data_IF_180164260873
#
_entry.id   IF_180164260873
#
_cell.length_a   1.000
_cell.length_b   1.000
_cell.length_c   1.000
_cell.angle_alpha   90.00
_cell.angle_beta   90.00
_cell.angle_gamma   90.00
#
_symmetry.space_group_name_H-M   'P 1'
#
loop_
_entity.id
_entity.type
_entity.pdbx_description
1 polymer ?
#
# COMPACT_ATOMS: atom_id res chain seq x y z
N UNK A 1 6.51 -14.64 -37.77
CA UNK A 1 7.30 -15.92 -36.90
C UNK A 1 6.13 -16.71 -36.30
N UNK A 2 5.33 -17.94 -36.78
CA UNK A 2 4.31 -18.35 -36.71
C UNK A 2 4.12 -18.88 -34.96
N UNK A 3 3.19 -18.91 -34.50
CA UNK A 3 3.15 -19.22 -32.89
C UNK A 3 3.34 -20.53 -32.92
N UNK A 4 4.28 -21.31 -31.80
CA UNK A 4 4.60 -22.71 -31.83
C UNK A 4 3.17 -23.41 -31.66
N UNK A 5 3.40 -24.50 -32.72
CA UNK A 5 2.12 -25.51 -32.79
C UNK A 5 1.41 -25.81 -30.99
N UNK A 6 0.10 -25.55 -31.51
CA UNK A 6 -1.03 -26.43 -30.11
C UNK A 6 -0.47 -27.56 -30.12
N UNK A 7 -0.65 -28.31 -29.32
CA UNK A 7 0.19 -30.01 -28.99
C UNK A 7 -2.16 -30.26 -29.94
N UNK A 8 -1.59 -31.50 -30.46
CA UNK A 8 -3.07 -31.71 -31.34
C UNK A 8 -4.20 -32.27 -30.30
N UNK A 9 -5.36 -31.58 -30.02
CA UNK A 9 -5.97 -31.90 -28.75
C UNK A 9 -6.35 -33.35 -28.32
N UNK A 10 -5.43 -34.42 -29.02
CA UNK A 10 -5.44 -35.88 -28.52
C UNK A 10 -4.29 -36.30 -27.25
N UNK A 11 -3.44 -35.79 -27.73
CA UNK A 11 -2.02 -36.08 -26.95
C UNK A 11 -1.99 -34.96 -25.75
N UNK A 12 -3.30 -34.25 -25.91
CA UNK A 12 -3.29 -32.88 -24.43
C UNK A 12 -4.43 -34.15 -23.63
N UNK A 13 -5.56 -34.49 -23.90
CA UNK A 13 -6.20 -36.34 -23.21
C UNK A 13 -5.57 -36.88 -22.75
N UNK A 14 -4.51 -37.34 -23.64
CA UNK A 14 -3.88 -38.33 -22.87
C UNK A 14 -2.94 -38.71 -22.15
N UNK A 15 -2.40 -36.86 -21.83
CA UNK A 15 -1.50 -36.38 -20.77
C UNK A 15 -2.47 -35.64 -19.81
N UNK A 16 -3.64 -36.26 -19.67
CA UNK A 16 -4.43 -35.78 -18.73
C UNK A 16 -5.04 -37.06 -17.55
N UNK A 17 -4.72 -38.17 -18.19
CA UNK A 17 -5.01 -39.63 -17.73
C UNK A 17 -4.15 -39.30 -16.25
N UNK A 18 -5.32 -39.85 -15.51
CA UNK A 18 -4.78 -39.65 -13.72
C UNK A 18 -4.00 -41.24 -13.39
N UNK A 19 -3.75 -41.37 -12.40
CA UNK A 19 -2.80 -42.70 -12.12
C UNK A 19 -3.83 -43.88 -12.51
N UNK A 20 -5.58 -43.76 -12.42
CA UNK A 20 -6.51 -44.63 -11.95
C UNK A 20 -6.62 -44.66 -13.73
N UNK A 21 -6.78 -43.88 -14.68
CA UNK A 21 -7.10 -44.01 -15.99
C UNK A 21 -6.02 -45.10 -16.84
N UNK A 22 -4.26 -44.43 -16.23
CA UNK A 22 -3.78 -45.37 -16.78
C UNK A 22 -3.44 -46.55 -16.12
N UNK A 23 -3.46 -47.23 -15.16
CA UNK A 23 -3.69 -48.54 -14.55
C UNK A 23 -4.75 -49.25 -15.61
N UNK A 24 -6.17 -48.88 -15.20
CA UNK A 24 -7.07 -49.10 -16.43
C UNK A 24 -6.75 -49.44 -18.31
N UNK A 25 -6.42 -48.50 -18.28
CA UNK A 25 -5.65 -48.34 -19.95
C UNK A 25 -4.76 -49.57 -20.02
N UNK A 26 -4.08 -50.00 -19.29
CA UNK A 26 -2.61 -50.80 -19.45
C UNK A 26 -3.58 -52.45 -18.55
N UNK A 27 -4.41 -52.25 -17.58
CA UNK A 27 -4.49 -53.26 -17.52
C UNK A 27 -5.50 -54.45 -19.03
N UNK A 28 -6.58 -53.03 -19.10
CA UNK A 28 -6.96 -53.70 -20.52
C UNK A 28 -6.05 -53.50 -21.84
N UNK A 29 -4.99 -53.28 -21.99
CA UNK A 29 -4.55 -53.53 -23.19
C UNK A 29 -3.43 -55.15 -22.98
N UNK A 30 -3.33 -55.03 -21.65
CA UNK A 30 -2.60 -56.62 -21.44
C UNK A 30 -3.38 -57.61 -20.98
N UNK A 31 -4.98 -57.22 -20.90
CA UNK A 31 -5.95 -58.27 -21.19
C UNK A 31 -6.36 -58.70 -22.96
N UNK A 32 -6.47 -57.43 -23.03
CA UNK A 32 -6.06 -57.85 -24.89
C UNK A 32 -5.09 -58.67 -25.72
N UNK A 33 -4.00 -58.43 -24.88
CA UNK A 33 -2.74 -59.31 -25.52
C UNK A 33 -2.54 -60.70 -24.97
N UNK A 34 -3.17 -60.92 -23.69
CA UNK A 34 -3.39 -61.94 -23.03
C UNK A 34 -4.75 -63.46 -23.64
N UNK A 35 -5.39 -61.93 -24.17
CA UNK A 35 -6.65 -62.77 -24.55
C UNK A 35 -6.43 -63.28 -26.35
N UNK A 36 -5.62 -62.81 -27.14
CA UNK A 36 -4.31 -63.30 -28.19
C UNK A 36 -3.96 -64.19 -28.33
N UNK A 37 -3.36 -64.28 -27.08
CA UNK A 37 -2.43 -65.66 -26.57
C UNK A 37 -3.01 -67.02 -26.18
N UNK A 38 -4.17 -66.62 -25.21
CA UNK A 38 -4.83 -67.71 -25.36
C UNK A 38 -6.25 -68.45 -25.31
N UNK A 39 -6.52 -67.66 -26.66
CA UNK A 39 -7.47 -67.82 -27.75
C UNK A 39 -8.95 -67.58 -26.79
N UNK A 40 -8.92 -67.02 -25.67
CA UNK A 40 -10.27 -66.54 -24.97
C UNK A 40 -11.27 -65.50 -25.23
N UNK A 41 -12.21 -65.41 -26.16
CA UNK A 41 -12.80 -64.47 -26.32
C UNK A 41 -13.79 -63.59 -25.40
N UNK A 42 -13.73 -64.18 -24.21
CA UNK A 42 -14.11 -63.68 -22.83
C UNK A 42 -13.43 -62.52 -22.63
N UNK A 43 -11.69 -62.53 -22.39
CA UNK A 43 -10.60 -62.26 -21.91
C UNK A 43 -10.66 -60.50 -23.09
N UNK A 44 -10.94 -60.90 -24.09
CA UNK A 44 -11.25 -59.50 -25.12
C UNK A 44 -12.14 -58.52 -25.06
N UNK A 45 -13.09 -59.10 -24.80
CA UNK A 45 -14.51 -58.38 -24.44
C UNK A 45 -14.16 -57.67 -23.14
N UNK A 46 -13.61 -57.91 -21.78
CA UNK A 46 -13.26 -57.44 -21.19
C UNK A 46 -11.80 -56.21 -20.93
N UNK A 47 -11.34 -57.24 -21.95
CA UNK A 47 -10.07 -55.78 -22.00
C UNK A 47 -10.31 -54.80 -22.42
N UNK A 48 -10.93 -54.90 -23.86
CA UNK A 48 -11.23 -53.85 -24.64
C UNK A 48 -12.46 -52.43 -24.02
N UNK A 49 -13.11 -53.44 -22.44
CA UNK A 49 -13.91 -52.75 -21.82
C UNK A 49 -13.04 -52.00 -20.84
N UNK A 50 -12.04 -52.30 -20.53
CA UNK A 50 -11.02 -52.19 -19.57
C UNK A 50 -10.42 -50.28 -20.21
N UNK A 51 -9.82 -50.42 -21.40
CA UNK A 51 -8.86 -49.86 -22.33
C UNK A 51 -10.16 -48.48 -22.75
N UNK A 52 -11.20 -48.89 -23.51
CA UNK A 52 -12.23 -47.94 -24.31
C UNK A 52 -12.82 -47.21 -23.22
N UNK A 53 -13.05 -47.21 -21.48
CA UNK A 53 -13.63 -46.37 -20.45
C UNK A 53 -12.24 -45.15 -20.61
N UNK A 54 -11.17 -44.90 -20.21
CA UNK A 54 -10.62 -44.11 -20.15
C UNK A 54 -9.99 -43.76 -21.25
N UNK A 55 -10.06 -43.92 -22.47
CA UNK A 55 -10.20 -43.53 -23.80
C UNK A 55 -11.22 -42.47 -24.52
N UNK A 56 -12.51 -42.79 -23.85
CA UNK A 56 -14.24 -42.29 -23.88
C UNK A 56 -14.26 -41.42 -22.85
N UNK A 57 -13.65 -41.68 -21.47
CA UNK A 57 -13.44 -40.36 -20.58
C UNK A 57 -12.42 -39.07 -21.12
N UNK A 58 -11.58 -39.34 -21.66
CA UNK A 58 -10.36 -38.17 -22.65
C UNK A 58 -11.12 -37.96 -23.34
N UNK A 59 -11.75 -38.37 -24.43
CA UNK A 59 -12.43 -38.12 -25.84
C UNK A 59 -13.75 -36.96 -25.13
N UNK A 60 -14.53 -37.07 -24.09
CA UNK A 60 -15.32 -36.60 -23.70
C UNK A 60 -15.10 -35.58 -22.99
N UNK A 61 -13.64 -35.15 -22.58
CA UNK A 61 -12.88 -34.05 -21.68
C UNK A 61 -13.12 -33.04 -22.69
N UNK A 62 -11.96 -34.00 -24.35
CA UNK A 62 -11.63 -33.14 -25.45
C UNK A 62 -12.42 -32.70 -25.94
N UNK A 63 -14.01 -33.23 -25.98
CA UNK A 63 -15.02 -32.85 -26.99
C UNK A 63 -15.73 -31.44 -26.45
N UNK A 64 -15.66 -31.48 -24.89
CA UNK A 64 -16.14 -30.48 -23.95
C UNK A 64 -14.83 -29.45 -23.14
N UNK A 65 -14.09 -29.30 -24.43
CA UNK A 65 -13.06 -28.46 -24.01
C UNK A 65 -13.73 -27.43 -23.59
N UNK A 66 -14.51 -26.93 -22.46
CA UNK A 66 -15.08 -25.91 -21.65
C UNK A 66 -14.62 -25.09 -22.11
N UNK A 67 -14.90 -23.68 -23.05
CA UNK A 67 -14.75 -22.56 -22.93
C UNK A 67 -14.80 -21.85 -21.53
N UNK A 68 -14.32 -21.84 -20.39
CA UNK A 68 -14.98 -21.22 -19.19
C UNK A 68 -14.11 -20.02 -19.12
N UNK A 69 -15.10 -18.78 -19.00
CA UNK A 69 -14.25 -17.65 -18.89
C UNK A 69 -13.98 -17.38 -17.45
N UNK A 70 -13.33 -16.73 -16.69
CA UNK A 70 -13.27 -16.43 -15.60
C UNK A 70 -13.30 -14.90 -14.64
N UNK A 71 -14.00 -14.51 -13.83
CA UNK A 71 -13.98 -13.06 -13.45
C UNK A 71 -12.94 -12.97 -12.36
N UNK A 72 -12.53 -12.26 -11.54
CA UNK A 72 -11.85 -11.88 -10.26
C UNK A 72 -12.23 -10.35 -9.80
N UNK A 73 -13.04 -10.33 -8.74
CA UNK A 73 -13.14 -9.05 -8.44
C UNK A 73 -12.48 -9.00 -6.71
N UNK A 74 -11.91 -8.14 -6.89
CA UNK A 74 -11.44 -7.93 -5.15
C UNK A 74 -12.23 -6.74 -4.59
N UNK A 75 -12.90 -6.54 -3.57
CA UNK A 75 -13.58 -5.39 -2.56
C UNK A 75 -12.94 -5.26 -1.47
N UNK A 76 -12.63 -4.09 -0.63
CA UNK A 76 -11.49 -3.06 -1.44
C UNK A 76 -10.53 -3.83 -2.53
N UNK A 77 -9.98 -2.69 -3.27
CA UNK A 77 -8.41 -3.28 -3.37
C UNK A 77 -7.47 -2.48 -3.19
N UNK A 78 -7.91 -1.82 -2.34
CA UNK A 78 -6.91 -1.32 -1.03
C UNK A 78 -7.34 -1.60 0.73
N UNK A 79 -7.02 -2.22 1.17
CA UNK A 79 -7.27 -2.63 2.67
C UNK A 79 -5.99 -1.66 3.59
N UNK A 80 -7.00 -1.11 4.86
CA UNK A 80 -5.85 -0.96 5.79
C UNK A 80 -5.18 -2.25 6.39
N UNK A 81 -3.91 -2.11 7.15
CA UNK A 81 -3.73 -3.27 8.08
C UNK A 81 -4.11 -3.85 9.09
N UNK A 82 -5.04 -5.06 8.94
CA UNK A 82 -5.91 -5.55 9.59
C UNK A 82 -7.31 -5.74 9.64
N UNK A 83 -7.71 -5.10 8.04
CA UNK A 83 -9.28 -5.27 7.49
C UNK A 83 -9.02 -6.42 6.70
N UNK A 84 -10.56 -6.75 6.68
CA UNK A 84 -10.06 -7.80 5.89
C UNK A 84 -11.33 -7.35 4.08
N UNK A 85 -10.11 -8.32 3.36
CA UNK A 85 -11.38 -7.59 2.17
C UNK A 85 -11.62 -8.94 1.28
N UNK A 86 -12.58 -9.07 0.81
CA UNK A 86 -13.24 -10.18 -0.28
C UNK A 86 -12.84 -10.16 -1.54
N UNK A 87 -12.34 -11.55 -2.04
CA UNK A 87 -12.22 -12.17 -3.13
C UNK A 87 -13.66 -12.58 -3.59
N UNK A 88 -14.44 -11.93 -4.61
CA UNK A 88 -15.48 -12.85 -5.26
C UNK A 88 -15.06 -13.32 -6.97
N UNK A 89 -14.74 -14.72 -6.99
CA UNK A 89 -14.48 -15.17 -8.26
C UNK A 89 -15.73 -15.68 -8.69
N UNK A 90 -15.71 -15.21 -10.41
CA UNK A 90 -17.03 -16.11 -11.05
C UNK A 90 -16.38 -16.86 -12.08
N UNK A 91 -16.81 -17.85 -12.01
CA UNK A 91 -16.39 -18.56 -13.13
C UNK A 91 -17.95 -18.62 -14.45
N UNK A 92 -17.54 -18.30 -15.70
CA UNK A 92 -18.76 -18.52 -16.94
C UNK A 92 -18.71 -19.80 -17.76
N UNK A 93 -19.27 -20.87 -18.03
CA UNK A 93 -19.76 -21.80 -18.56
C UNK A 93 -20.41 -21.06 -20.22
N UNK A 94 -19.02 -20.77 -20.79
CA UNK A 94 -19.07 -19.90 -22.32
C UNK A 94 -19.53 -21.12 -23.65
N UNK A 95 -19.74 -22.41 -22.62
CA UNK A 95 -19.98 -23.55 -23.84
C UNK A 95 -21.33 -24.10 -24.04
N UNK A 96 -22.21 -24.45 -25.10
CA UNK A 96 -23.58 -24.81 -24.93
C UNK A 96 -23.91 -26.33 -24.21
N UNK A 97 -22.72 -26.89 -23.59
CA UNK A 97 -23.06 -28.15 -22.84
C UNK A 97 -22.59 -27.86 -21.23
N UNK A 98 -23.26 -28.63 -20.31
CA UNK A 98 -23.14 -28.37 -18.94
C UNK A 98 -21.79 -28.39 -18.58
N UNK A 99 -21.19 -28.22 -17.93
CA UNK A 99 -19.78 -28.58 -16.88
C UNK A 99 -20.09 -30.00 -16.03
N UNK A 100 -18.45 -30.38 -16.10
CA UNK A 100 -18.54 -31.76 -14.93
C UNK A 100 -18.43 -30.97 -13.67
N UNK A 101 -17.99 -31.53 -12.79
CA UNK A 101 -17.66 -31.20 -11.34
C UNK A 101 -16.26 -30.49 -11.82
N UNK A 102 -16.20 -29.32 -10.89
CA UNK A 102 -15.01 -28.27 -11.41
C UNK A 102 -13.94 -28.19 -9.83
N UNK A 103 -13.36 -28.26 -10.08
CA UNK A 103 -12.32 -27.63 -8.41
C UNK A 103 -11.93 -26.43 -8.91
N UNK A 104 -11.87 -25.24 -7.84
CA UNK A 104 -11.29 -23.93 -8.55
C UNK A 104 -10.24 -23.64 -7.03
N UNK A 105 -9.46 -23.51 -7.56
CA UNK A 105 -7.81 -23.42 -6.59
C UNK A 105 -7.92 -22.29 -7.33
N UNK A 106 -7.23 -21.12 -5.90
CA UNK A 106 -6.70 -19.42 -6.21
C UNK A 106 -5.32 -19.37 -5.77
N UNK A 107 -4.30 -19.12 -6.41
CA UNK A 107 -2.98 -19.15 -5.05
C UNK A 107 -2.66 -17.75 -4.32
N UNK A 108 -2.88 -17.82 -3.08
CA UNK A 108 -2.57 -16.13 -2.35
C UNK A 108 -1.57 -16.77 -1.76
N UNK A 109 -0.92 -15.69 -1.31
CA UNK A 109 0.07 -15.53 -0.10
C UNK A 109 -0.03 -16.28 0.54
N UNK A 110 0.98 -16.76 1.57
CA UNK A 110 0.29 -17.52 2.95
C UNK A 110 0.15 -16.17 4.15
N UNK A 111 0.67 -15.14 4.23
CA UNK A 111 0.47 -14.31 4.82
C UNK A 111 -1.30 -13.78 4.94
N UNK A 112 -1.86 -13.86 3.59
CA UNK A 112 -3.27 -13.96 3.74
C UNK A 112 -4.03 -14.78 4.08
N UNK A 113 -3.75 -16.21 4.43
CA UNK A 113 -4.66 -17.57 4.96
C UNK A 113 -4.21 -18.36 3.75
N UNK A 114 -5.07 -19.41 3.73
CA UNK A 114 -4.53 -20.42 3.49
C UNK A 114 -5.18 -20.36 1.87
N UNK A 115 -4.59 -21.57 1.19
CA UNK A 115 -4.97 -21.36 -0.48
C UNK A 115 -6.61 -21.97 -0.83
N UNK A 116 -7.45 -21.08 -1.04
CA UNK A 116 -8.73 -21.24 -1.12
C UNK A 116 -8.95 -22.26 -2.03
N UNK A 117 -10.22 -23.23 -1.72
CA UNK A 117 -10.48 -24.69 -3.01
C UNK A 117 -11.77 -24.47 -2.32
N UNK A 118 -12.58 -24.39 -4.05
CA UNK A 118 -13.48 -24.80 -4.18
C UNK A 118 -14.44 -25.73 -5.47
N UNK A 119 -14.60 -26.94 -4.68
CA UNK A 119 -15.87 -27.76 -5.27
C UNK A 119 -16.85 -27.07 -5.99
N UNK A 120 -17.22 -26.85 -7.17
CA UNK A 120 -18.16 -26.31 -8.29
C UNK A 120 -19.18 -27.37 -8.91
N UNK A 121 -20.33 -27.85 -8.73
CA UNK A 121 -20.87 -28.49 -9.16
C UNK A 121 -21.38 -28.18 -10.66
N UNK A 122 -21.80 -28.89 -11.45
CA UNK A 122 -22.52 -28.45 -13.01
C UNK A 122 -22.63 -27.05 -12.79
N UNK A 123 -22.13 -26.76 -13.85
CA UNK A 123 -22.54 -24.80 -14.68
C UNK A 123 -23.34 -25.30 -15.94
N UNK A 124 -24.82 -24.86 -16.09
CA UNK A 124 -25.55 -25.14 -16.81
C UNK A 124 -24.82 -24.31 -18.12
N UNK A 125 -25.48 -24.77 -19.43
CA UNK A 125 -24.65 -24.23 -20.24
C UNK A 125 -24.76 -22.85 -20.43
N UNK A 126 -24.18 -22.32 -21.07
CA UNK A 126 -24.09 -20.49 -21.06
C UNK A 126 -24.45 -19.76 -19.51
N UNK A 127 -24.48 -20.66 -18.06
CA UNK A 127 -24.60 -20.48 -17.22
C UNK A 127 -23.00 -19.83 -16.53
N UNK A 128 -23.58 -19.93 -15.16
CA UNK A 128 -22.45 -18.80 -14.11
C UNK A 128 -22.19 -19.87 -12.84
N UNK A 129 -21.50 -19.43 -12.13
CA UNK A 129 -21.16 -20.02 -11.15
C UNK A 129 -19.77 -18.87 -9.96
N UNK A 130 -20.56 -18.34 -8.73
CA UNK A 130 -19.93 -17.70 -7.87
C UNK A 130 -19.43 -17.79 -6.56
N UNK A 131 -17.97 -18.31 -6.38
CA UNK A 131 -17.88 -18.13 -5.23
C UNK A 131 -17.18 -17.31 -4.83
N UNK A 132 -17.14 -16.95 -2.96
CA UNK A 132 -16.12 -15.45 -2.49
C UNK A 132 -15.44 -16.27 -1.20
N UNK A 133 -14.47 -16.07 -0.63
CA UNK A 133 -13.41 -15.85 0.42
C UNK A 133 -13.31 -14.13 0.42
N UNK A 134 -12.41 -14.62 2.01
CA UNK A 134 -11.80 -13.39 2.48
C UNK A 134 -10.56 -13.66 2.69
N UNK A 135 -9.65 -12.02 2.50
CA UNK A 135 -8.44 -12.30 2.67
C UNK A 135 -8.23 -11.52 4.08
N UNK A 136 -7.02 -11.19 5.00
CA UNK A 136 -5.98 -10.32 5.52
C UNK A 136 -5.28 -10.19 5.60
N UNK A 137 -4.31 -9.21 5.50
CA UNK A 137 -3.04 -8.83 6.43
C UNK A 137 -2.73 -8.05 7.29
N UNK A 138 -2.16 -8.69 8.95
CA UNK A 138 -1.52 -7.75 9.42
C UNK A 138 -0.49 -7.08 9.62
N UNK A 139 0.17 -6.99 8.44
CA UNK A 139 1.20 -6.50 7.68
C UNK A 139 0.75 -5.85 6.33
N UNK A 140 1.48 -4.32 6.45
CA UNK A 140 1.02 -3.31 5.03
C UNK A 140 2.11 -4.59 3.82
N UNK A 141 2.07 -4.37 2.40
CA UNK A 141 2.70 -4.36 1.22
C UNK A 141 1.39 -4.72 0.21
N UNK A 142 1.86 -5.08 -0.75
CA UNK A 142 0.94 -5.38 -1.79
C UNK A 142 1.39 -7.27 -2.05
N UNK A 143 -0.16 -7.42 -2.16
CA UNK A 143 -0.29 -8.91 -2.62
C UNK A 143 -0.67 -9.14 -3.47
N UNK A 144 -0.17 -10.31 -4.84
CA UNK A 144 -0.77 -10.83 -5.35
C UNK A 144 -1.46 -11.70 -5.58
N UNK A 145 -2.65 -11.88 -6.05
CA UNK A 145 -3.95 -12.39 -6.19
C UNK A 145 -3.65 -13.31 -7.18
N UNK A 146 -3.66 -14.80 -7.73
CA UNK A 146 -3.88 -15.63 -8.46
C UNK A 146 -2.62 -16.15 -8.87
N UNK A 147 -2.12 -17.03 -10.15
CA UNK A 147 -2.98 -17.36 -10.95
C UNK A 147 -3.96 -18.16 -10.26
N UNK A 148 -5.58 -18.06 -10.84
CA UNK A 148 -6.37 -18.80 -10.65
C UNK A 148 -6.68 -20.52 -11.55
N UNK A 149 -6.76 -21.42 -10.47
CA UNK A 149 -6.38 -22.62 -11.39
C UNK A 149 -8.10 -23.35 -11.41
N UNK A 150 -8.03 -23.84 -12.34
CA UNK A 150 -9.64 -24.59 -12.30
C UNK A 150 -9.18 -25.98 -13.46
N UNK A 151 -9.33 -27.31 -12.06
CA UNK A 151 -9.24 -28.34 -12.30
C UNK A 151 -10.61 -29.21 -12.66
N UNK A 152 -10.83 -29.74 -14.18
CA UNK A 152 -12.05 -30.26 -14.32
C UNK A 152 -11.19 -32.22 -14.00
N UNK A 153 -12.29 -32.87 -13.96
CA UNK A 153 -12.35 -34.22 -14.12
C UNK A 153 -13.40 -35.16 -14.33
N UNK A 154 -13.45 -36.12 -14.73
CA UNK A 154 -14.29 -36.76 -15.31
C UNK A 154 -15.29 -37.87 -13.98
N UNK A 155 -16.42 -37.97 -13.88
CA UNK A 155 -16.93 -38.58 -13.31
C UNK A 155 -16.22 -40.20 -12.69
N UNK A 156 -15.52 -40.42 -14.06
CA UNK A 156 -14.49 -42.11 -13.17
C UNK A 156 -13.50 -41.43 -12.51
N UNK A 157 -12.93 -40.56 -12.60
CA UNK A 157 -11.33 -40.10 -12.11
C UNK A 157 -10.42 -40.53 -12.59
N UNK A 158 -10.65 -40.43 -14.17
CA UNK A 158 -9.82 -41.40 -15.24
C UNK A 158 -9.00 -40.44 -15.59
N UNK A 159 -9.55 -39.43 -15.75
CA UNK A 159 -8.95 -38.06 -16.94
C UNK A 159 -8.94 -36.67 -16.21
N UNK A 160 -8.67 -36.09 -15.85
CA UNK A 160 -8.08 -34.40 -15.30
C UNK A 160 -6.99 -33.48 -15.78
N UNK A 161 -8.00 -32.80 -16.18
CA UNK A 161 -7.59 -31.21 -17.23
C UNK A 161 -7.33 -30.10 -16.50
N UNK A 162 -6.02 -29.66 -16.13
CA UNK A 162 -6.54 -28.23 -15.28
C UNK A 162 -6.24 -27.17 -16.34
N UNK A 163 -6.65 -26.16 -16.11
CA UNK A 163 -6.39 -24.74 -16.84
C UNK A 163 -6.49 -24.25 -15.99
N UNK A 164 -5.04 -23.00 -16.09
CA UNK A 164 -4.70 -21.94 -15.12
C UNK A 164 -5.32 -20.73 -15.85
N UNK A 165 -5.47 -19.52 -15.38
CA UNK A 165 -6.04 -18.49 -16.20
C UNK A 165 -5.07 -17.46 -15.59
N UNK A 166 -4.37 -16.37 -16.26
CA UNK A 166 -2.95 -15.71 -16.13
C UNK A 166 -3.17 -14.31 -15.08
N UNK A 167 -4.47 -14.18 -15.55
CA UNK A 167 -5.37 -13.06 -14.82
C UNK A 167 -4.94 -12.98 -13.26
N UNK A 168 -4.56 -11.69 -12.64
CA UNK A 168 -3.93 -11.49 -11.02
C UNK A 168 -4.40 -10.50 -10.93
N UNK A 169 -4.97 -10.26 -9.74
CA UNK A 169 -5.31 -8.76 -9.06
C UNK A 169 -4.65 -8.81 -7.52
N UNK A 170 -4.16 -7.52 -7.54
CA UNK A 170 -3.08 -7.17 -6.35
C UNK A 170 -4.21 -6.53 -5.38
N UNK A 171 -4.21 -7.04 -3.84
CA UNK A 171 -4.27 -6.27 -2.97
C UNK A 171 -2.93 -5.54 -2.52
N UNK A 172 -3.52 -3.97 -2.19
CA UNK A 172 -2.88 -3.35 -1.60
C UNK A 172 -3.06 -3.07 -0.21
N UNK A 173 -2.40 -3.51 0.99
CA UNK A 173 -2.51 -3.39 2.39
C UNK A 173 -1.91 -2.42 2.98
N UNK A 174 -2.72 -0.92 2.99
CA UNK A 174 -1.50 0.32 3.73
C UNK A 174 -1.83 0.34 5.06
N UNK A 175 -0.78 1.11 5.58
CA UNK A 175 -0.79 1.39 7.26
C UNK A 175 -1.66 1.52 7.82
N UNK A 176 -1.90 1.46 8.91
CA UNK A 176 -2.84 1.87 9.86
C UNK A 176 -3.47 3.51 10.01
N UNK A 177 -4.10 4.23 9.49
CA UNK A 177 -4.13 6.10 9.61
C UNK A 177 -4.90 5.75 11.07
N UNK A 178 -4.64 6.59 11.98
CA UNK A 178 -5.64 6.96 13.13
C UNK A 178 -6.01 8.55 12.85
N UNK A 179 -7.21 9.35 13.29
CA UNK A 179 -7.90 10.46 13.26
C UNK A 179 -7.15 10.98 14.18
N UNK A 180 -5.87 12.24 14.19
CA UNK A 180 -5.50 13.12 15.00
C UNK A 180 -6.39 14.10 15.26
N UNK A 181 -6.66 14.58 16.30
CA UNK A 181 -7.22 15.70 16.64
C UNK A 181 -6.69 17.16 16.53
N UNK A 182 -7.42 18.10 15.89
CA UNK A 182 -7.16 19.49 15.74
C UNK A 182 -6.23 20.23 16.33
N UNK A 183 -4.83 20.01 16.63
CA UNK A 183 -3.83 21.12 17.48
C UNK A 183 -3.16 22.46 16.70
N UNK A 184 -3.20 23.28 17.37
CA UNK A 184 -2.61 24.14 16.91
C UNK A 184 -0.80 24.07 16.91
N UNK A 185 -0.37 23.89 15.84
CA UNK A 185 1.27 23.89 15.45
C UNK A 185 1.74 25.27 15.23
N UNK A 186 2.95 25.65 16.35
CA UNK A 186 3.45 27.15 15.79
C UNK A 186 3.83 26.48 14.41
N UNK A 187 3.89 27.60 13.71
CA UNK A 187 4.59 27.46 12.13
C UNK A 187 3.22 28.26 11.19
N UNK A 188 2.12 27.63 11.77
CA UNK A 188 0.82 28.25 11.62
C UNK A 188 1.31 29.95 12.30
N UNK A 189 2.02 30.42 10.54
CA UNK A 189 2.10 32.06 10.38
C UNK A 189 0.54 32.33 10.49
N UNK A 190 0.13 33.60 11.96
CA UNK A 190 -1.10 33.96 12.03
C UNK A 190 -1.89 34.17 10.64
N UNK A 191 -2.63 33.83 9.73
CA UNK A 191 -3.31 33.88 8.61
C UNK A 191 -3.97 32.66 7.73
N UNK A 192 -2.87 31.89 8.06
CA UNK A 192 -3.18 31.09 6.61
C UNK A 192 -3.26 29.25 6.47
N UNK A 193 -3.25 28.74 7.80
CA UNK A 193 -4.13 28.08 7.91
C UNK A 193 -5.05 27.09 8.06
N UNK A 194 -6.24 28.28 9.12
CA UNK A 194 -7.83 28.40 9.12
C UNK A 194 -8.67 29.09 8.22
N UNK A 195 -8.12 30.00 6.91
CA UNK A 195 -8.52 30.88 6.37
C UNK A 195 -8.37 31.06 5.13
N UNK A 196 -8.87 29.74 4.38
CA UNK A 196 -9.78 29.14 3.03
C UNK A 196 -11.13 29.78 3.17
N UNK A 197 -12.06 30.49 4.00
CA UNK A 197 -12.90 30.74 4.24
C UNK A 197 -12.98 32.92 4.54
N UNK A 198 -11.97 32.72 5.62
CA UNK A 198 -11.69 34.21 6.01
C UNK A 198 -10.66 35.15 4.93
N UNK A 199 -9.50 34.49 4.44
CA UNK A 199 -9.16 35.22 2.93
C UNK A 199 -9.68 35.85 2.19
N UNK A 200 -10.78 35.70 1.69
CA UNK A 200 -11.49 36.60 0.72
C UNK A 200 -12.38 37.25 1.00
N UNK A 201 -12.28 37.84 2.56
CA UNK A 201 -13.31 38.60 3.07
C UNK A 201 -12.64 39.95 3.47
N UNK A 202 -11.43 40.14 4.00
CA UNK A 202 -10.75 41.12 4.52
C UNK A 202 -9.61 42.35 3.84
N UNK A 203 -9.12 41.60 2.23
CA UNK A 203 -8.66 42.26 1.62
C UNK A 203 -8.60 42.55 0.12
N UNK A 204 -9.26 43.99 0.25
CA UNK A 204 -9.29 44.51 -0.52
C UNK A 204 -8.15 45.42 -0.86
N UNK A 205 -6.71 44.18 -0.79
CA UNK A 205 -5.58 44.82 -1.03
C UNK A 205 -5.12 44.64 -2.74
N UNK A 206 -4.88 46.03 -3.02
CA UNK A 206 -4.28 46.08 -4.82
C UNK A 206 -3.02 45.96 -4.84
N UNK A 207 -2.69 45.01 -3.54
CA UNK A 207 -1.19 44.30 -4.20
C UNK A 207 -0.39 43.66 -4.80
N UNK A 208 -1.24 43.48 -5.83
CA UNK A 208 -0.66 42.66 -6.54
C UNK A 208 0.47 43.20 -7.88
N UNK A 209 1.18 42.82 -7.60
CA UNK A 209 2.41 43.45 -8.87
C UNK A 209 2.14 43.32 -10.41
N UNK A 210 2.01 44.50 -10.88
CA UNK A 210 1.04 44.39 -12.24
C UNK A 210 2.63 44.21 -12.93
N UNK A 211 1.45 43.14 -14.00
CA UNK A 211 2.90 42.95 -15.32
C UNK A 211 2.07 43.32 -16.54
N UNK A 212 3.37 43.62 -17.56
CA UNK A 212 2.59 44.19 -18.80
C UNK A 212 1.90 42.77 -19.54
N UNK A 213 1.14 42.78 -19.82
CA UNK A 213 0.49 42.19 -20.69
C UNK A 213 0.66 41.58 -21.59
N UNK A 214 0.51 40.36 -21.93
CA UNK A 214 1.30 39.10 -23.00
C UNK A 214 -0.07 38.96 -24.26
N UNK A 215 0.52 38.81 -25.48
CA UNK A 215 -0.56 38.68 -26.14
C UNK A 215 -1.28 36.68 -25.85
N UNK A 216 -2.21 36.44 -25.52
CA UNK A 216 -2.73 35.10 -24.94
C UNK A 216 -3.12 35.19 -23.47
N UNK A 217 -3.23 36.47 -22.84
CA UNK A 217 -3.74 36.92 -21.32
C UNK A 217 -5.07 37.47 -21.36
N UNK A 218 -6.17 36.67 -20.27
CA UNK A 218 -7.64 37.42 -20.64
C UNK A 218 -7.81 38.43 -20.34
N UNK A 219 -8.41 39.07 -20.81
CA UNK A 219 -9.00 40.55 -21.03
C UNK A 219 -9.79 41.25 -19.93
N UNK A 220 -10.41 40.26 -18.64
CA UNK A 220 -11.08 40.56 -18.14
C UNK A 220 -9.78 40.36 -16.64
N UNK A 221 -8.51 40.39 -16.95
CA UNK A 221 -7.78 40.62 -15.56
C UNK A 221 -6.98 41.84 -15.71
N UNK A 222 -7.38 42.33 -16.50
CA UNK A 222 -6.82 43.45 -16.75
C UNK A 222 -6.78 44.39 -15.44
N UNK A 223 -5.82 45.00 -15.13
CA UNK A 223 -6.49 46.24 -14.00
C UNK A 223 -5.98 47.21 -14.59
N UNK A 224 -7.41 48.05 -14.81
CA UNK A 224 -7.49 48.82 -15.26
C UNK A 224 -7.09 50.42 -14.79
N UNK A 225 -6.60 50.32 -13.11
CA UNK A 225 -6.23 51.40 -12.37
C UNK A 225 -4.76 51.51 -12.92
N UNK A 226 -3.95 50.35 -13.05
CA UNK A 226 -2.55 50.47 -13.28
C UNK A 226 -2.10 50.63 -14.88
N UNK A 227 -3.38 50.04 -15.85
CA UNK A 227 -3.29 50.43 -16.61
C UNK A 227 -3.73 51.58 -17.45
N UNK A 228 -4.68 52.65 -16.76
CA UNK A 228 -4.64 54.32 -16.76
C UNK A 228 -3.34 55.14 -16.26
N UNK A 229 -2.55 54.31 -15.38
CA UNK A 229 -0.88 55.18 -14.64
C UNK A 229 0.34 55.02 -15.60
N UNK A 230 0.23 54.18 -16.27
CA UNK A 230 1.85 53.36 -16.81
C UNK A 230 1.25 52.93 -18.39
N UNK A 231 -0.09 53.47 -18.57
CA UNK A 231 -0.01 53.96 -20.43
C UNK A 231 -0.40 52.69 -21.35
N UNK A 232 -0.10 51.71 -20.93
CA UNK A 232 -0.06 50.10 -21.68
C UNK A 232 -1.06 49.11 -20.60
N UNK A 233 -1.37 47.75 -21.01
CA UNK A 233 -2.56 47.27 -20.52
C UNK A 233 -1.61 45.98 -20.08
N UNK A 234 -1.94 46.26 -18.34
CA UNK A 234 -1.51 45.34 -17.27
C UNK A 234 -2.65 44.60 -16.60
N UNK A 235 -1.65 43.51 -16.25
CA UNK A 235 -2.62 42.30 -16.11
C UNK A 235 -2.38 42.04 -14.55
N UNK A 236 -3.20 41.42 -13.92
CA UNK A 236 -2.90 41.01 -12.57
C UNK A 236 -2.39 39.88 -12.21
N UNK A 237 -1.16 39.37 -11.91
CA UNK A 237 -0.08 38.70 -11.68
C UNK A 237 -0.97 37.50 -10.68
N UNK A 238 -1.48 36.37 -11.06
CA UNK A 238 -1.75 35.53 -10.04
C UNK A 238 -0.51 35.22 -9.24
N UNK A 239 -0.73 36.05 -7.93
CA UNK A 239 -0.07 34.72 -6.75
C UNK A 239 -0.42 33.84 -6.09
N UNK A 240 0.11 32.61 -6.36
CA UNK A 240 -0.27 31.26 -5.89
C UNK A 240 -0.47 31.23 -3.88
N UNK A 241 -1.36 31.46 -4.38
CA UNK A 241 -1.33 31.62 -2.54
C UNK A 241 -0.01 30.48 -1.73
N UNK A 242 0.93 30.69 -1.01
CA UNK A 242 2.15 29.95 -0.45
C UNK A 242 1.44 29.16 0.47
N UNK A 243 1.26 27.75 -0.01
CA UNK A 243 0.57 26.97 0.97
C UNK A 243 1.77 26.80 1.39
N UNK A 244 0.96 26.40 3.38
CA UNK A 244 2.01 26.03 4.22
C UNK A 244 2.81 24.39 3.77
N UNK A 245 3.68 24.60 3.71
CA UNK A 245 4.54 23.28 3.53
C UNK A 245 5.31 22.35 5.17
N UNK A 246 5.24 20.99 4.65
CA UNK A 246 5.36 20.07 5.69
C UNK A 246 5.87 18.68 5.32
N UNK A 247 7.04 18.54 6.04
CA UNK A 247 7.88 17.62 5.76
C UNK A 247 7.79 16.46 6.77
N UNK A 248 7.24 14.96 6.40
CA UNK A 248 7.19 14.37 7.49
C UNK A 248 8.54 13.20 7.40
N UNK A 249 9.73 13.17 7.81
CA UNK A 249 11.03 12.40 8.07
C UNK A 249 10.81 11.04 9.11
N UNK A 250 10.69 10.15 8.11
CA UNK A 250 10.37 8.32 8.81
C UNK A 250 11.55 7.94 9.10
N UNK A 251 12.21 8.08 9.85
CA UNK A 251 13.68 6.90 10.02
C UNK A 251 13.12 5.41 9.50
N UNK A 252 13.86 5.09 8.50
CA UNK A 252 13.53 3.53 8.01
C UNK A 252 15.10 2.61 8.53
N UNK A 253 15.85 3.10 9.21
CA UNK A 253 16.82 2.38 9.66
C UNK A 253 16.38 0.99 10.30
N UNK A 254 16.90 0.30 9.99
CA UNK A 254 17.06 -1.33 10.79
C UNK A 254 17.69 -1.41 11.70
N UNK A 255 18.83 -0.58 12.10
CA UNK A 255 19.21 -0.30 13.46
C UNK A 255 18.81 0.25 14.74
N UNK A 256 17.53 1.32 14.29
CA UNK A 256 16.78 2.02 14.98
C UNK A 256 15.40 1.53 15.39
N UNK A 257 14.89 0.14 14.76
CA UNK A 257 14.01 -0.56 15.31
C UNK A 257 13.92 -1.79 15.54
N UNK A 258 12.95 -1.96 16.44
CA UNK A 258 12.69 -3.59 17.39
C UNK A 258 11.53 -4.03 17.16
N UNK A 259 11.42 -5.05 17.86
CA UNK A 259 10.27 -6.35 17.43
C UNK A 259 9.99 -6.40 16.08
N UNK A 260 9.09 -7.56 16.00
CA UNK A 260 8.79 -8.62 14.59
C UNK A 260 7.24 -8.35 14.60
N UNK A 261 7.01 -8.27 13.35
CA UNK A 261 5.72 -8.32 12.70
C UNK A 261 4.79 -7.25 13.16
N UNK A 262 3.59 -7.10 13.02
CA UNK A 262 2.45 -6.17 12.96
C UNK A 262 2.99 -5.17 14.10
N UNK A 263 3.47 -5.69 15.38
CA UNK A 263 3.69 -4.78 16.69
C UNK A 263 5.34 -4.49 16.96
N UNK A 264 5.54 -4.37 15.66
CA UNK A 264 6.78 -3.51 15.77
C UNK A 264 7.02 -2.34 15.79
N UNK A 265 8.37 -1.40 16.28
CA UNK A 265 8.29 -0.32 16.33
C UNK A 265 7.98 0.94 14.84
N UNK A 266 8.51 -0.33 14.32
CA UNK A 266 8.94 0.07 12.42
C UNK A 266 7.02 0.60 12.36
N UNK A 267 6.56 -0.55 12.17
CA UNK A 267 4.77 -0.77 11.98
C UNK A 267 4.54 0.57 12.67
N UNK A 268 4.70 0.83 13.78
CA UNK A 268 3.84 1.66 14.50
C UNK A 268 4.93 3.07 13.84
N UNK A 269 6.18 3.40 13.62
CA UNK A 269 6.80 4.80 13.01
C UNK A 269 5.55 4.68 11.65
N UNK A 270 5.76 4.09 10.73
CA UNK A 270 4.58 3.62 9.22
C UNK A 270 3.36 4.31 10.24
N UNK A 271 2.59 3.92 10.53
CA UNK A 271 1.24 4.35 10.94
C UNK A 271 1.38 5.47 11.19
N UNK A 272 2.77 6.10 12.53
CA UNK A 272 2.56 7.61 12.85
C UNK A 272 2.45 8.63 11.50
N UNK A 273 3.39 8.20 10.71
CA UNK A 273 3.99 8.74 9.49
C UNK A 273 2.68 8.78 8.31
N UNK A 274 2.00 8.07 8.29
CA UNK A 274 0.54 7.67 7.42
C UNK A 274 -0.35 8.77 8.05
N UNK A 275 -0.50 8.47 9.54
CA UNK A 275 -1.52 9.58 10.31
C UNK A 275 -1.47 11.05 10.20
N UNK A 276 0.22 11.52 10.66
CA UNK A 276 0.32 12.61 10.40
C UNK A 276 0.28 13.11 9.51
N UNK A 277 0.54 12.45 8.03
CA UNK A 277 1.09 13.21 6.54
C UNK A 277 -0.86 13.18 6.20
N UNK A 278 -1.37 12.13 6.22
CA UNK A 278 -3.34 12.31 6.09
C UNK A 278 -3.63 13.97 6.71
N UNK A 279 -3.55 14.10 8.14
CA UNK A 279 -4.16 15.02 8.62
C UNK A 279 -3.43 16.20 8.67
N UNK A 280 -2.58 16.28 8.06
CA UNK A 280 -1.33 17.92 7.41
C UNK A 280 -2.04 18.27 6.13
N UNK A 281 -2.08 17.23 5.56
CA UNK A 281 -2.45 17.50 3.72
C UNK A 281 -4.24 17.39 4.04
N UNK A 282 -4.89 16.70 4.77
CA UNK A 282 -6.28 17.47 5.16
C UNK A 282 -6.49 18.73 5.68
N UNK A 283 -5.08 18.98 6.27
CA UNK A 283 -5.43 20.66 7.16
C UNK A 283 -4.86 21.44 5.48
N UNK A 284 -4.66 21.08 4.21
CA UNK A 284 -4.40 21.75 3.21
C UNK A 284 -2.53 21.93 3.31
N UNK A 285 -1.85 21.76 4.20
CA UNK A 285 -0.05 21.52 4.13
C UNK A 285 0.39 20.66 2.83
N UNK A 286 0.86 21.28 2.00
CA UNK A 286 2.03 20.50 1.17
C UNK A 286 2.90 19.76 1.87
N UNK A 287 2.39 18.66 2.07
CA UNK A 287 3.08 17.76 2.84
C UNK A 287 3.77 16.51 1.51
N UNK A 288 5.57 16.46 1.90
CA UNK A 288 6.34 15.27 1.65
C UNK A 288 6.56 14.64 2.50
N UNK A 289 6.88 13.15 2.01
CA UNK A 289 7.48 12.15 3.07
C UNK A 289 8.86 11.74 2.40
N UNK A 290 9.98 11.72 3.45
CA UNK A 290 11.26 11.64 3.35
C UNK A 290 11.80 10.77 4.27
N UNK A 291 12.51 9.83 3.59
CA UNK A 291 13.25 8.79 4.78
C UNK A 291 14.70 9.61 4.76
N UNK A 292 15.31 8.55 5.83
CA UNK A 292 16.96 8.44 6.20
C UNK A 292 17.59 8.31 4.60
N UNK A 293 17.51 7.44 4.18
CA UNK A 293 18.28 7.22 3.02
C UNK A 293 18.19 8.64 2.21
N UNK A 294 17.30 9.67 2.27
CA UNK A 294 16.93 10.71 0.80
C UNK A 294 16.18 10.43 0.11
N UNK A 295 15.23 9.40 0.12
CA UNK A 295 14.46 8.96 -0.47
C UNK A 295 13.19 9.98 -0.72
N UNK A 296 12.41 10.97 -1.73
CA UNK A 296 11.31 11.31 -1.77
C UNK A 296 10.10 10.62 -2.24
N UNK A 297 9.25 10.84 -1.29
CA UNK A 297 7.97 10.17 -2.20
C UNK A 297 7.38 11.64 -3.02
N UNK A 298 6.83 11.97 -4.34
CA UNK A 298 6.74 12.66 -4.67
C UNK A 298 5.75 13.46 -4.69
N UNK A 299 5.83 15.11 -3.82
CA UNK A 299 4.82 15.84 -4.57
C UNK A 299 3.94 15.86 -5.83
N UNK A 300 2.89 15.42 -5.65
CA UNK A 300 1.93 16.06 -6.93
C UNK A 300 2.18 17.73 -7.03
N UNK A 301 2.89 17.56 -8.08
CA UNK A 301 3.27 18.89 -8.08
C UNK A 301 1.57 19.52 -8.83
N UNK A 302 1.37 20.24 -8.24
CA UNK A 302 -0.11 20.74 -8.89
C UNK A 302 0.01 22.06 -9.98
N UNK A 303 0.67 21.48 -11.06
CA UNK A 303 0.55 21.88 -12.69
C UNK A 303 -0.97 21.03 -12.59
N UNK A 304 -1.48 20.24 -12.01
CA UNK A 304 -2.97 19.27 -12.43
C UNK A 304 -3.71 19.55 -11.46
N UNK A 305 -5.36 19.49 -11.75
CA UNK A 305 -6.41 18.80 -10.69
C UNK A 305 -6.21 17.58 -10.09
N UNK A 306 -5.24 17.81 -9.07
CA UNK A 306 -5.15 16.20 -8.45
C UNK A 306 -5.86 16.87 -6.23
N UNK A 307 -6.49 15.58 -6.48
CA UNK A 307 -7.18 16.01 -5.42
C UNK A 307 -6.47 15.40 -3.90
N UNK A 308 -7.12 16.44 -3.01
CA UNK A 308 -6.40 15.74 -1.94
C UNK A 308 -6.24 14.32 -1.49
N UNK A 309 -6.75 14.05 -1.91
CA UNK A 309 -7.60 12.27 -1.76
C UNK A 309 -6.85 11.37 -2.35
N UNK A 310 -6.36 11.90 -3.53
CA UNK A 310 -5.33 11.14 -4.60
C UNK A 310 -3.63 10.96 -3.99
N UNK A 311 -3.30 12.65 -3.54
CA UNK A 311 -2.10 12.51 -2.90
C UNK A 311 -2.30 11.88 -1.53
N UNK A 312 -2.91 11.78 -0.32
CA UNK A 312 -3.14 10.29 0.54
C UNK A 312 -2.86 9.60 0.33
N UNK A 313 -3.58 8.95 -1.49
CA UNK A 313 -3.45 7.45 -1.66
C UNK A 313 -2.46 7.22 -1.79
N UNK A 314 -1.47 8.12 -2.75
CA UNK A 314 0.46 8.15 -2.60
C UNK A 314 0.94 7.60 -1.81
N UNK A 315 0.69 8.29 -0.92
CA UNK A 315 1.56 8.46 0.21
C UNK A 315 1.29 6.89 1.14
N UNK A 316 0.17 6.39 0.81
CA UNK A 316 -0.34 5.40 1.67
C UNK A 316 0.23 3.92 0.79
N UNK A 317 0.47 4.25 -0.09
CA UNK A 317 0.70 3.27 -1.13
C UNK A 317 2.22 3.59 -1.31
N UNK A 318 3.12 4.29 -0.84
CA UNK A 318 4.46 4.43 -0.98
C UNK A 318 4.91 4.05 0.50
N UNK A 319 4.11 4.28 1.75
CA UNK A 319 3.80 3.39 3.39
C UNK A 319 3.30 1.98 2.98
N UNK A 320 3.28 1.32 2.53
CA UNK A 320 2.51 0.14 2.02
C UNK A 320 3.84 -0.35 1.88
N UNK A 321 4.84 0.16 0.71
CA UNK A 321 5.82 -0.64 0.12
C UNK A 321 7.33 -0.68 0.64
N UNK A 322 7.30 0.24 2.08
CA UNK A 322 8.47 1.01 2.70
C UNK A 322 8.96 -0.13 3.65
N UNK A 323 10.36 -0.63 3.03
CA UNK A 323 11.02 -1.44 4.40
C UNK A 323 12.18 -0.95 4.63
N UNK A 324 12.66 -1.66 5.17
CA UNK A 324 14.15 -1.18 6.22
C UNK A 324 15.23 -0.67 5.30
N UNK A 325 15.83 0.36 5.74
CA UNK A 325 17.12 0.72 4.81
C UNK A 325 18.51 0.33 6.18
N UNK A 326 19.45 -0.32 5.35
CA UNK A 326 20.57 -0.62 6.13
C UNK A 326 21.81 0.61 6.29
N UNK A 327 20.93 1.65 6.42
CA UNK A 327 21.59 2.68 6.83
C UNK A 327 22.00 3.43 8.04
N UNK A 328 23.42 4.26 8.12
CA UNK A 328 23.12 4.34 9.88
C UNK A 328 23.11 5.78 10.17
N UNK A 329 22.90 6.64 9.36
CA UNK A 329 22.70 7.91 10.26
C UNK A 329 21.58 8.54 9.05
N UNK A 330 21.70 10.49 9.17
CA UNK A 330 20.22 10.84 8.81
C UNK A 330 21.01 12.04 7.84
N UNK A 331 22.12 11.75 7.08
CA UNK A 331 23.17 12.77 6.81
C UNK A 331 22.51 13.15 5.21
N UNK A 332 21.78 11.91 4.44
CA UNK A 332 20.98 12.44 3.42
C UNK A 332 19.82 13.08 3.19
N UNK A 333 19.39 12.79 4.19
CA UNK A 333 18.04 13.36 4.90
C UNK A 333 18.48 15.00 4.87
N UNK A 334 19.27 15.01 5.86
CA UNK A 334 19.72 16.67 5.97
C UNK A 334 19.84 17.15 4.61
N UNK A 335 20.91 16.87 3.81
CA UNK A 335 21.35 17.42 2.67
C UNK A 335 19.68 17.81 1.75
N UNK A 336 18.95 16.62 1.38
CA UNK A 336 17.69 17.32 1.03
C UNK A 336 16.81 18.34 1.55
N UNK A 337 16.87 17.88 3.00
CA UNK A 337 16.34 19.52 3.39
C UNK A 337 16.93 20.66 3.34
N UNK A 338 17.91 20.84 3.54
CA UNK A 338 19.16 21.63 3.10
C UNK A 338 18.92 22.70 1.67
N UNK A 339 18.33 21.82 0.76
CA UNK A 339 17.11 22.21 -0.65
C UNK A 339 16.09 22.69 -0.39
N UNK A 340 14.90 22.26 0.04
CA UNK A 340 14.02 22.78 0.57
C UNK A 340 13.49 23.19 1.55
N UNK A 341 12.71 24.63 1.09
CA UNK A 341 12.84 25.74 2.52
C UNK A 341 12.26 25.54 3.29
N UNK A 342 11.81 26.23 3.99
CA UNK A 342 11.25 26.33 5.36
C UNK A 342 9.99 26.08 5.58
N UNK A 343 9.57 25.28 6.64
CA UNK A 343 8.00 24.93 6.95
C UNK A 343 8.28 23.87 8.32
N UNK A 344 7.15 23.50 8.53
CA UNK A 344 6.64 22.54 9.71
C UNK A 344 7.65 21.30 9.40
N UNK A 345 8.55 20.51 10.63
CA UNK A 345 8.81 19.24 10.65
C UNK A 345 8.56 18.28 11.30
N UNK A 346 8.25 17.00 10.91
CA UNK A 346 7.65 16.05 11.82
C UNK A 346 8.74 15.03 11.30
N UNK A 347 9.50 14.98 13.12
CA UNK A 347 10.27 13.65 12.83
C UNK A 347 9.79 12.20 12.88
N UNK A 348 9.88 10.93 12.79
CA UNK A 348 9.67 10.20 13.59
C UNK A 348 11.09 9.11 13.52
N UNK A 349 10.98 8.65 14.72
CA UNK A 349 12.63 8.56 14.65
C UNK A 349 12.51 7.04 15.75
N UNK A 350 13.36 6.19 15.39
CA UNK A 350 13.86 5.25 15.76
C UNK A 350 14.77 5.47 17.14
N UNK A 351 15.57 4.16 17.62
CA UNK A 351 16.62 4.50 18.77
C UNK A 351 17.65 5.42 17.86
N UNK A 352 18.25 6.58 18.93
CA UNK A 352 19.15 7.50 18.17
C UNK A 352 20.92 7.18 18.95
N UNK A 353 21.65 7.25 18.40
CA UNK A 353 23.26 7.84 18.98
C UNK A 353 23.07 9.26 19.10
N UNK A 354 24.20 9.52 19.24
CA UNK A 354 24.69 10.95 19.51
C UNK A 354 25.63 11.79 18.43
N UNK A 355 25.16 11.27 16.95
CA UNK A 355 25.76 11.53 15.52
C UNK A 355 24.49 11.89 14.93
N UNK A 356 23.13 11.25 14.93
CA UNK A 356 21.92 11.45 14.83
C UNK A 356 21.15 12.25 15.44
N UNK A 357 21.38 12.52 16.69
CA UNK A 357 21.39 13.82 17.56
C UNK A 357 21.51 15.18 16.89
N UNK A 358 23.08 15.03 17.14
CA UNK A 358 23.73 16.04 16.37
C UNK A 358 23.47 16.86 14.73
N UNK A 359 23.12 15.48 13.66
CA UNK A 359 22.32 15.98 12.44
C UNK A 359 20.54 15.98 12.29
N UNK A 360 19.77 15.95 13.76
CA UNK A 360 19.03 16.67 14.17
C UNK A 360 18.72 17.96 14.54
N UNK A 361 19.98 18.26 15.33
CA UNK A 361 20.07 19.67 16.12
C UNK A 361 20.85 20.37 14.97
N UNK A 362 21.25 20.23 13.30
CA UNK A 362 21.27 20.79 12.38
C UNK A 362 19.94 21.10 11.71
N UNK A 363 19.25 20.32 11.57
CA UNK A 363 17.69 20.13 10.93
C UNK A 363 17.01 21.30 11.68
N UNK A 364 17.04 21.50 12.65
CA UNK A 364 15.90 21.99 13.74
C UNK A 364 16.30 23.40 13.22
N UNK A 365 17.61 24.05 13.01
CA UNK A 365 17.94 25.41 12.85
C UNK A 365 17.50 25.87 11.43
N UNK A 366 17.06 24.89 10.71
CA UNK A 366 16.25 25.53 9.57
C UNK A 366 14.95 25.20 9.40
N UNK A 367 14.15 24.09 10.13
CA UNK A 367 12.65 24.44 10.32
C UNK A 367 11.92 25.55 11.15
N UNK A 368 10.75 26.14 10.56
CA UNK A 368 9.86 27.25 11.34
C UNK A 368 9.54 26.58 12.82
N UNK A 369 9.45 25.26 12.80
CA UNK A 369 9.19 24.21 13.96
C UNK A 369 9.22 22.95 13.75
N UNK A 370 9.61 22.03 14.43
CA UNK A 370 9.96 20.99 14.45
C UNK A 370 9.27 19.84 15.50
N UNK A 371 8.65 19.04 15.46
CA UNK A 371 8.37 17.76 16.53
C UNK A 371 8.60 16.78 15.98
N UNK A 372 9.25 15.76 17.03
CA UNK A 372 9.71 14.66 17.10
C UNK A 372 9.04 13.62 17.30
N UNK A 373 9.07 12.70 17.04
CA UNK A 373 8.17 11.27 18.19
C UNK A 373 9.58 10.52 18.02
N UNK A 374 9.94 10.61 19.46
CA UNK A 374 11.32 9.09 19.54
C UNK A 374 10.79 8.28 19.93
N UNK A 375 11.14 7.05 19.13
CA UNK A 375 10.57 5.83 19.75
C UNK A 375 11.79 4.98 21.10
N UNK A 376 11.00 4.91 22.14
CA UNK A 376 12.03 4.07 23.09
C UNK A 376 12.01 2.81 22.99
N UNK A 377 12.51 2.05 21.43
CA UNK A 377 12.54 1.02 21.32
C UNK A 377 12.76 -0.45 22.36
N UNK A 378 13.22 0.00 23.20
CA UNK A 378 13.85 -0.81 24.37
C UNK A 378 12.40 -1.47 25.03
N UNK A 379 10.83 -0.83 24.66
CA UNK A 379 10.03 -1.25 24.93
C UNK A 379 9.22 -2.04 24.21
N UNK A 380 9.66 -1.94 22.89
CA UNK A 380 9.07 -3.29 21.88
C UNK A 380 10.29 -4.06 21.65
N UNK A 381 10.69 -4.52 22.58
CA UNK A 381 11.78 -5.75 22.71
C UNK A 381 11.51 -6.39 23.81
N UNK A 382 10.91 -6.18 24.53
CA UNK A 382 10.85 -7.05 25.79
C UNK A 382 11.75 -6.95 26.74
N UNK A 383 13.24 -5.92 26.36
CA UNK A 383 14.37 -6.07 27.06
C UNK A 383 14.16 -5.25 28.01
N UNK A 384 13.43 -4.53 28.30
CA UNK A 384 13.38 -3.47 29.01
C UNK A 384 13.27 -4.57 30.66
N UNK A 385 12.64 -5.77 30.13
CA UNK A 385 12.76 -6.50 31.68
C UNK A 385 14.11 -6.88 32.19
N UNK A 386 14.91 -7.11 31.25
CA UNK A 386 16.49 -7.49 31.32
C UNK A 386 16.96 -6.31 31.76
N UNK A 387 17.19 -5.60 31.60
CA UNK A 387 18.12 -4.23 31.43
C UNK A 387 17.48 -2.71 31.68
N UNK A 388 16.51 -2.60 32.94
CA UNK A 388 15.59 -1.53 33.00
C UNK A 388 16.59 -0.03 33.12
N UNK A 389 18.06 0.19 33.49
CA UNK A 389 18.14 1.03 34.14
C UNK A 389 19.42 1.69 33.11
N UNK A 390 19.91 1.05 32.65
CA UNK A 390 21.26 1.71 31.74
C UNK A 390 20.46 2.22 30.55
N UNK A 391 19.36 1.66 29.88
CA UNK A 391 18.93 1.88 28.16
C UNK A 391 17.97 3.20 28.52
N UNK A 392 17.03 3.29 29.84
CA UNK A 392 16.66 4.61 30.22
C UNK A 392 17.21 5.59 29.99
N UNK A 393 18.43 5.90 30.95
CA UNK A 393 19.23 6.93 31.69
C UNK A 393 19.92 7.72 29.98
N UNK A 394 20.66 6.70 29.06
CA UNK A 394 20.91 7.28 27.22
C UNK A 394 19.53 7.90 26.82
N UNK A 395 18.40 7.08 26.70
CA UNK A 395 17.29 7.41 26.02
C UNK A 395 16.84 9.23 26.46
N UNK A 396 16.97 9.39 27.99
CA UNK A 396 16.71 10.61 28.52
C UNK A 396 17.59 11.36 28.22
N UNK A 397 18.46 11.23 28.02
CA UNK A 397 20.22 12.45 27.53
C UNK A 397 19.77 13.02 26.71
N UNK A 398 19.28 11.60 25.43
CA UNK A 398 19.19 11.95 23.88
C UNK A 398 17.64 12.85 23.80
N UNK A 399 17.32 12.66 24.51
CA UNK A 399 15.32 13.17 24.42
C UNK A 399 16.29 14.44 25.41
N UNK A 400 17.01 14.86 25.82
CA UNK A 400 17.33 16.49 26.78
C UNK A 400 17.72 16.84 25.55
N UNK A 401 18.73 16.54 25.11
CA UNK A 401 19.35 16.74 23.72
C UNK A 401 18.73 17.85 22.54
N UNK A 402 18.16 16.57 22.55
CA UNK A 402 16.78 17.23 20.99
C UNK A 402 16.19 18.40 21.72
N UNK A 403 15.48 18.45 22.87
CA UNK A 403 14.62 19.34 23.46
C UNK A 403 15.33 21.04 23.54
N UNK A 404 16.54 20.65 24.07
CA UNK A 404 17.94 21.68 23.71
C UNK A 404 18.20 22.24 22.57
N UNK A 405 18.39 21.65 21.53
CA UNK A 405 18.22 21.59 19.93
C UNK A 405 16.81 22.56 19.52
N UNK A 406 15.65 22.55 20.03
CA UNK A 406 14.73 23.43 19.98
C UNK A 406 13.69 22.62 19.33
N UNK A 407 13.51 21.10 19.52
CA UNK A 407 12.73 20.46 19.27
C UNK A 407 11.38 20.31 19.91
N UNK A 408 10.27 19.85 19.56
CA UNK A 408 8.82 19.88 20.68
C UNK A 408 9.22 17.63 20.01
N UNK A 409 9.63 17.00 21.33
CA UNK A 409 10.08 15.97 21.56
C UNK A 409 9.05 15.23 22.26
N UNK A 410 8.32 14.32 21.57
CA UNK A 410 7.53 13.34 22.38
C UNK A 410 7.77 11.96 22.25
N UNK A 411 8.15 11.45 23.49
CA UNK A 411 8.87 9.73 23.87
C UNK A 411 7.01 8.67 23.44
N UNK A 412 8.16 7.94 22.81
CA UNK A 412 6.82 7.08 22.58
C UNK A 412 7.50 5.83 22.90
N UNK A 413 6.09 5.28 23.47
CA UNK A 413 6.38 3.56 23.83
C UNK A 413 5.53 2.78 23.96
N UNK A 414 5.84 1.60 23.54
CA UNK A 414 5.25 0.19 23.26
C UNK A 414 3.60 -0.20 23.82
N UNK A 415 2.50 0.89 23.08
CA UNK A 415 1.07 0.44 23.52
C UNK A 415 0.82 2.12 23.41
N UNK A 416 1.32 3.47 23.04
CA UNK A 416 0.43 4.59 22.92
C UNK A 416 0.04 4.76 21.22
N UNK A 417 -1.10 5.56 21.59
CA UNK A 417 -1.50 5.92 20.59
C UNK A 417 -0.90 7.05 20.14
N UNK A 418 -1.23 7.25 18.77
CA UNK A 418 -0.45 8.73 17.81
C UNK A 418 -1.73 10.13 18.10
N UNK A 419 -2.70 9.55 18.34
CA UNK A 419 -3.89 10.70 18.91
C UNK A 419 -2.97 11.57 20.15
N UNK A 420 -3.34 10.61 21.12
CA UNK A 420 -2.73 11.33 22.30
C UNK A 420 -1.67 12.05 22.31
N UNK A 421 -0.47 11.24 22.07
CA UNK A 421 0.86 12.19 22.05
C UNK A 421 1.11 13.31 21.17
N UNK A 422 0.00 13.05 19.80
CA UNK A 422 -0.40 14.85 19.06
C UNK A 422 -0.93 15.59 20.17
N UNK A 423 -2.21 15.03 20.50
CA UNK A 423 -2.33 16.35 21.57
C UNK A 423 -1.64 16.66 22.66
N UNK A 424 -0.22 15.95 23.17
CA UNK A 424 0.92 16.94 23.77
C UNK A 424 1.35 17.48 23.42
N UNK A 425 1.72 17.32 22.22
CA UNK A 425 2.69 18.36 21.02
C UNK A 425 2.39 19.59 21.26
N UNK A 426 0.84 19.60 21.00
CA UNK A 426 0.16 21.31 21.21
C UNK A 426 0.41 22.01 22.75
N UNK A 427 0.20 20.72 23.87
CA UNK A 427 0.55 21.42 24.73
C UNK A 427 1.65 22.05 25.74
N UNK A 428 3.09 21.30 25.23
CA UNK A 428 3.95 21.44 24.72
C UNK A 428 4.69 22.68 24.18
N UNK A 429 3.75 23.39 23.01
CA UNK A 429 4.05 24.15 22.56
C UNK A 429 3.86 25.51 22.90
N UNK A 430 2.39 25.76 23.53
CA UNK A 430 1.72 26.73 24.05
C UNK A 430 2.54 27.02 25.25
N UNK A 431 3.11 25.89 26.20
CA UNK A 431 3.84 26.22 27.52
C UNK A 431 4.92 27.06 26.88
N UNK A 432 6.00 26.63 26.03
CA UNK A 432 6.94 27.35 25.11
C UNK A 432 6.40 28.86 24.69
N UNK A 433 5.57 28.99 24.21
CA UNK A 433 5.27 30.27 23.92
C UNK A 433 5.15 31.60 24.94
N UNK A 434 4.33 30.91 26.26
CA UNK A 434 3.63 31.76 26.58
C UNK A 434 5.46 32.45 28.29
N UNK A 435 5.98 31.35 28.23
CA UNK A 435 7.16 31.97 28.73
C UNK A 435 8.28 32.85 28.03
N UNK A 436 7.90 32.73 26.60
CA UNK A 436 8.92 33.92 25.63
C UNK A 436 7.62 35.18 25.51
N UNK A 437 6.71 34.93 26.00
CA UNK A 437 5.65 36.49 26.36
C UNK A 437 5.90 37.29 27.33
N UNK A 438 6.07 36.44 28.56
CA UNK A 438 6.34 37.08 29.99
C UNK A 438 7.48 37.59 30.21
N UNK A 439 8.68 37.11 29.09
CA UNK A 439 9.89 37.75 29.14
C UNK A 439 10.27 39.14 28.32
N UNK A 440 9.14 39.39 27.67
CA UNK A 440 8.98 40.09 26.42
C UNK A 440 8.74 41.39 26.80
N UNK A 441 7.85 41.47 27.93
CA UNK A 441 6.81 42.48 28.81
C UNK A 441 7.76 43.13 29.88
N UNK A 442 9.25 42.42 30.25
CA UNK A 442 10.19 43.02 31.65
C UNK A 442 11.28 43.58 30.91
N UNK A 443 11.42 43.91 29.75
CA UNK A 443 12.34 44.82 29.14
C UNK A 443 12.27 46.65 28.86
#
# INVERSE_FOLDING_TARGET
>A
MAPAGEPSGFRAGLRGLTTRGRSFLAAGLTAVACSYLLGQSALLRVGVLLAALPLAAALLMLRTRYRVASGRRLTPHRATAGQEARVHLRVDNVSRTPTGLLMLEDKVPYVLGPRPRFVLDRVEPRGYREVSYRVRSDLRGRYPLGPLQLRLSDPFGMCELTRAFTASDTLTVVPLVQALPTVRLSGEWAGYGDSTSRAVALAGDDDTVPREYRHGDDLRRVHWKSTAKYGELMVRREEQPLRARATVLLDTREIGHRGSGPASSFEWAVSCAASVGNHLMERGYQTRLLTDSGIQVPEISTGGSGSVSESVALLLDSLAMMEHSHGSGLARAEEVLRLGGEGLLVAILGALEDEQVAELGRLRRRAGAAIAFVLDTGTWAGLRQLFPESQADENDRQLRLLREAGWTVLPVRAGDSVPELWRLADRHQAQAGSGRRSKGMSA
#
